data_IF_337351661232
#
_entry.id   IF_337351661232
#
_cell.length_a   1.000
_cell.length_b   1.000
_cell.length_c   1.000
_cell.angle_alpha   90.00
_cell.angle_beta   90.00
_cell.angle_gamma   90.00
#
_symmetry.space_group_name_H-M   'P 1'
#
loop_
_entity.id
_entity.type
_entity.pdbx_description
1 polymer ?
#
# COMPACT_ATOMS: atom_id res chain seq x y z
N UNK A 1 10.25 6.51 3.35
CA UNK A 1 10.09 7.45 4.09
C UNK A 1 9.22 7.59 5.42
N UNK A 2 8.61 7.49 6.58
CA UNK A 2 7.35 7.37 7.61
C UNK A 2 7.47 9.03 7.74
N UNK A 3 6.00 8.76 8.22
CA UNK A 3 5.31 10.32 8.27
C UNK A 3 4.05 10.25 9.43
N UNK A 4 4.42 10.82 10.31
CA UNK A 4 2.98 11.35 11.42
C UNK A 4 2.29 12.09 11.72
N UNK A 5 0.94 12.13 10.60
CA UNK A 5 0.57 13.62 10.78
C UNK A 5 0.16 14.02 12.44
N UNK A 6 0.28 15.06 13.20
CA UNK A 6 -0.41 14.67 14.40
C UNK A 6 -1.88 15.17 14.31
N UNK A 7 -2.81 13.62 15.28
CA UNK A 7 -3.67 13.86 15.19
C UNK A 7 -4.07 14.68 16.39
N UNK A 8 -5.36 14.77 16.21
CA UNK A 8 -6.27 16.03 17.43
C UNK A 8 -6.61 14.65 18.16
N UNK A 9 -6.83 15.24 19.97
CA UNK A 9 -7.32 14.30 20.82
C UNK A 9 -8.50 13.90 20.45
N UNK A 10 -8.23 12.09 20.63
CA UNK A 10 -9.41 11.60 20.63
C UNK A 10 -9.50 11.05 19.23
N UNK A 11 -9.07 11.17 17.99
CA UNK A 11 -8.87 10.60 16.44
C UNK A 11 -8.06 9.29 16.85
N UNK A 12 -8.13 8.66 15.82
CA UNK A 12 -7.19 7.60 15.07
C UNK A 12 -5.97 8.25 15.07
N UNK A 13 -4.92 7.53 15.26
CA UNK A 13 -3.31 8.45 14.98
C UNK A 13 -3.20 7.26 13.80
N UNK A 14 -3.01 7.50 12.56
CA UNK A 14 -2.12 6.77 11.43
C UNK A 14 -0.67 6.81 11.44
N UNK A 15 0.40 6.03 11.21
CA UNK A 15 2.07 6.31 10.83
C UNK A 15 2.25 5.13 9.18
N UNK A 16 2.35 5.88 8.25
CA UNK A 16 2.51 5.62 6.97
C UNK A 16 3.94 5.24 6.80
N UNK A 17 4.42 4.40 6.22
CA UNK A 17 5.69 3.63 5.45
C UNK A 17 5.59 4.36 3.77
N UNK A 18 6.47 4.23 3.43
CA UNK A 18 6.57 4.43 1.71
C UNK A 18 7.30 4.05 1.22
N UNK A 19 7.43 3.90 -0.03
CA UNK A 19 8.67 3.48 -0.96
C UNK A 19 10.19 2.53 -0.30
N UNK A 20 9.31 1.84 0.33
CA UNK A 20 10.44 0.36 0.69
C UNK A 20 10.82 -0.42 -0.24
N UNK A 21 9.79 -0.47 -1.99
CA UNK A 21 10.21 -1.11 -2.84
C UNK A 21 11.29 -2.44 -2.68
N UNK A 22 10.62 -3.21 -2.04
CA UNK A 22 11.13 -4.56 -1.97
C UNK A 22 13.06 -4.07 -1.14
N UNK A 23 13.64 -3.18 -0.69
CA UNK A 23 14.67 -2.88 -0.14
C UNK A 23 15.00 -2.95 0.88
N UNK A 24 14.60 -4.34 1.49
CA UNK A 24 14.69 -4.38 2.99
C UNK A 24 16.15 -4.84 3.42
N UNK A 25 17.14 -5.08 2.18
CA UNK A 25 19.10 -5.12 3.05
C UNK A 25 19.41 -4.44 1.77
N UNK A 26 20.39 -3.57 2.24
CA UNK A 26 21.50 -2.79 2.09
C UNK A 26 22.58 -3.70 0.82
N UNK A 27 22.08 -3.59 0.08
CA UNK A 27 23.29 -4.41 -0.99
C UNK A 27 24.45 -3.44 -1.03
N UNK A 28 25.56 -3.79 -0.26
CA UNK A 28 26.50 -3.20 0.15
C UNK A 28 27.81 -4.41 0.73
N UNK A 29 29.09 -4.15 0.19
CA UNK A 29 30.10 -4.98 0.91
C UNK A 29 31.00 -4.32 1.95
N UNK A 30 30.44 -2.58 2.27
CA UNK A 30 30.99 -2.29 3.63
C UNK A 30 29.77 -2.51 4.56
N UNK A 31 29.69 -1.70 6.03
CA UNK A 31 28.62 -1.41 6.86
C UNK A 31 27.73 -0.16 6.26
N UNK A 32 26.93 -1.41 5.26
CA UNK A 32 25.55 -0.44 4.90
C UNK A 32 24.72 0.31 5.60
N UNK A 33 24.15 1.00 4.88
CA UNK A 33 22.89 1.87 5.42
C UNK A 33 21.51 0.58 6.18
N UNK A 34 21.41 1.05 7.66
CA UNK A 34 20.77 0.54 8.18
C UNK A 34 19.51 -0.41 7.05
N UNK A 35 18.95 -1.53 7.69
CA UNK A 35 18.11 -2.15 6.75
C UNK A 35 16.53 -1.66 6.88
N UNK A 36 15.89 -0.69 5.53
CA UNK A 36 14.89 -0.33 5.73
C UNK A 36 13.80 -0.91 6.82
N UNK A 37 13.73 -1.94 6.39
CA UNK A 37 12.40 -2.66 7.80
C UNK A 37 12.92 -1.80 9.08
N UNK A 38 14.23 -2.45 9.69
CA UNK A 38 14.74 -1.41 11.00
C UNK A 38 13.91 -0.32 11.45
N UNK A 39 14.31 0.15 9.90
CA UNK A 39 13.83 2.07 10.34
C UNK A 39 12.44 2.26 10.48
N UNK A 40 12.24 1.52 9.81
CA UNK A 40 10.47 1.68 9.48
C UNK A 40 9.93 0.85 11.10
N UNK A 41 10.22 -0.32 11.57
CA UNK A 41 9.98 -0.97 12.48
C UNK A 41 10.09 0.47 13.73
N UNK A 42 11.34 0.82 13.99
CA UNK A 42 11.47 2.03 15.09
C UNK A 42 10.15 3.57 14.41
N UNK A 43 10.29 3.66 13.75
CA UNK A 43 9.20 4.28 13.38
C UNK A 43 8.12 3.81 13.65
N UNK A 44 7.57 2.75 13.60
CA UNK A 44 6.48 2.07 14.68
C UNK A 44 6.66 2.78 15.50
N UNK A 45 7.76 2.02 16.09
CA UNK A 45 7.73 1.53 17.54
C UNK A 45 7.31 3.04 18.57
N UNK A 46 8.25 4.33 17.84
CA UNK A 46 8.01 5.66 18.19
C UNK A 46 6.54 6.22 18.32
N UNK A 47 5.60 5.69 17.73
CA UNK A 47 4.60 6.25 17.21
C UNK A 47 3.42 5.03 18.25
N UNK A 48 3.60 3.97 19.52
CA UNK A 48 2.44 2.63 19.78
C UNK A 48 1.40 2.93 19.41
N UNK A 49 0.82 3.78 19.54
CA UNK A 49 -0.82 4.17 19.47
C UNK A 49 -1.35 4.85 18.20
N UNK A 50 -0.32 4.92 17.07
CA UNK A 50 -0.84 5.13 15.87
C UNK A 50 -1.10 3.78 15.23
N UNK A 51 -1.91 3.96 13.93
CA UNK A 51 -2.32 2.34 13.18
C UNK A 51 -0.65 2.43 12.22
N UNK A 52 -0.05 1.27 12.10
CA UNK A 52 1.00 1.14 11.34
C UNK A 52 1.04 0.42 9.73
N UNK A 53 0.83 1.34 8.57
CA UNK A 53 0.74 0.91 6.77
C UNK A 53 1.26 1.34 6.37
N UNK A 54 1.41 1.02 5.19
CA UNK A 54 2.22 0.83 4.06
C UNK A 54 1.33 1.84 3.26
N UNK A 55 2.07 2.40 2.15
CA UNK A 55 1.48 2.98 1.64
C UNK A 55 1.92 2.21 -0.03
N UNK A 56 2.33 0.66 -0.45
CA UNK A 56 2.54 0.23 -0.89
C UNK A 56 3.86 0.27 -1.87
N UNK A 57 4.00 -0.77 -3.07
CA UNK A 57 5.28 -0.76 -3.53
C UNK A 57 5.51 -1.32 -2.42
N UNK A 58 5.33 -2.07 -1.61
CA UNK A 58 6.36 -2.96 -0.86
C UNK A 58 7.05 -3.92 -0.78
N UNK A 59 6.77 -5.27 -1.98
CA UNK A 59 7.37 -6.35 -2.69
C UNK A 59 8.01 -5.40 -3.96
N UNK A 60 7.59 -4.31 -3.82
CA UNK A 60 8.51 -3.43 -5.36
C UNK A 60 9.26 -3.84 -6.24
N UNK A 61 9.90 -3.63 -7.26
CA UNK A 61 10.61 -4.07 -8.45
C UNK A 61 12.22 -4.41 -7.78
N UNK A 62 12.55 -4.70 -6.62
CA UNK A 62 13.89 -5.40 -6.49
C UNK A 62 14.26 -6.91 -6.17
N UNK A 63 15.25 -7.37 -6.58
CA UNK A 63 15.64 -8.64 -6.62
C UNK A 63 15.86 -9.35 -5.06
N UNK A 64 16.05 -8.25 -4.32
CA UNK A 64 16.20 -8.66 -3.25
C UNK A 64 15.08 -9.22 -2.64
N UNK A 65 13.91 -8.14 -3.01
CA UNK A 65 12.56 -8.88 -2.78
C UNK A 65 12.07 -10.01 -3.28
N UNK A 66 12.03 -10.81 -5.04
CA UNK A 66 12.31 -11.40 -5.30
C UNK A 66 12.56 -12.68 -4.94
N UNK A 67 13.97 -12.56 -4.44
CA UNK A 67 15.05 -14.01 -4.36
C UNK A 67 14.16 -14.21 -2.64
N UNK A 68 13.81 -13.26 -1.94
CA UNK A 68 13.68 -13.36 -0.27
C UNK A 68 11.73 -14.49 -0.99
N UNK A 69 11.34 -14.04 -1.53
CA UNK A 69 10.10 -14.65 -1.79
C UNK A 69 10.28 -15.89 -2.51
N UNK A 70 11.25 -16.19 -3.18
CA UNK A 70 11.55 -17.79 -4.03
C UNK A 70 12.50 -18.38 -3.03
N UNK A 71 13.20 -17.91 -1.70
CA UNK A 71 14.01 -18.84 -0.77
C UNK A 71 12.80 -18.84 0.08
N UNK A 72 12.13 -18.17 1.01
CA UNK A 72 11.27 -18.19 1.85
C UNK A 72 10.19 -16.72 2.27
N UNK A 73 9.35 -16.96 1.72
CA UNK A 73 8.51 -15.95 1.55
C UNK A 73 7.58 -16.19 3.03
N UNK A 74 7.76 -17.04 3.83
CA UNK A 74 7.04 -16.70 4.95
C UNK A 74 7.87 -16.41 5.95
N UNK A 75 9.32 -16.67 6.26
CA UNK A 75 10.65 -15.71 7.07
C UNK A 75 9.99 -14.12 6.63
N UNK A 76 10.21 -13.81 5.13
CA UNK A 76 9.85 -12.59 5.08
C UNK A 76 8.75 -11.81 5.38
N UNK A 77 7.67 -12.81 5.17
CA UNK A 77 6.13 -11.70 5.71
C UNK A 77 6.34 -11.69 7.57
N UNK A 78 6.90 -13.06 8.16
CA UNK A 78 7.31 -13.13 9.69
C UNK A 78 8.35 -11.39 10.01
N UNK A 79 9.48 -11.38 9.38
CA UNK A 79 10.29 -10.22 8.96
C UNK A 79 9.23 -8.50 8.77
N UNK A 80 8.21 -8.55 8.40
CA UNK A 80 7.18 -7.38 7.87
C UNK A 80 6.68 -7.40 8.73
N UNK A 81 5.52 -8.44 9.46
CA UNK A 81 5.07 -8.45 10.59
C UNK A 81 5.43 -7.79 11.73
N UNK A 82 6.88 -8.61 11.82
CA UNK A 82 8.15 -7.79 13.28
C UNK A 82 8.07 -6.35 13.12
N UNK A 83 7.65 -5.44 12.48
CA UNK A 83 7.98 -3.71 11.72
C UNK A 83 6.36 -3.65 12.98
N UNK A 84 5.50 -4.65 13.10
CA UNK A 84 4.26 -3.73 13.65
C UNK A 84 2.82 -3.81 12.48
N UNK A 85 3.20 -3.87 11.09
CA UNK A 85 2.71 -3.45 10.11
C UNK A 85 1.07 -4.06 9.98
N UNK A 86 0.47 -3.09 9.51
CA UNK A 86 -1.29 -4.23 9.77
C UNK A 86 -1.75 -4.55 8.68
N UNK A 87 -1.51 -3.40 7.12
CA UNK A 87 -1.91 -3.59 6.39
C UNK A 87 -0.87 -2.70 4.96
N UNK A 88 -1.01 -3.02 3.57
CA UNK A 88 -0.28 -1.85 2.66
C UNK A 88 -1.09 -2.12 1.54
N UNK A 89 -1.02 -0.86 0.98
CA UNK A 89 -1.35 -0.76 -0.20
C UNK A 89 -0.78 -1.56 -1.44
N UNK A 90 -1.13 -2.11 -3.11
CA UNK A 90 -0.69 -2.41 -3.60
C UNK A 90 -0.42 -1.22 -4.42
N UNK A 91 1.04 -1.22 -5.52
CA UNK A 91 1.20 -0.55 -6.49
C UNK A 91 1.59 -1.09 -7.70
N UNK A 92 1.80 -0.19 -8.39
CA UNK A 92 2.05 -0.85 -10.08
C UNK A 92 3.59 -1.10 -9.92
N UNK A 93 4.42 -0.89 -9.29
CA UNK A 93 5.71 -2.24 -9.02
C UNK A 93 5.36 -3.48 -8.00
N UNK A 94 4.19 -3.50 -7.56
CA UNK A 94 3.94 -5.05 -6.93
C UNK A 94 3.63 -5.61 -8.32
N UNK A 95 2.49 -4.87 -8.98
CA UNK A 95 1.84 -5.66 -9.80
C UNK A 95 2.65 -6.34 -11.25
N UNK A 96 3.97 -5.05 -11.03
CA UNK A 96 5.16 -5.64 -11.98
C UNK A 96 5.73 -7.05 -11.65
N UNK A 97 5.41 -7.92 -10.38
CA UNK A 97 5.91 -8.93 -9.99
C UNK A 97 5.79 -10.11 -11.04
N UNK A 98 6.67 -10.89 -10.87
CA UNK A 98 5.59 -11.85 -11.68
C UNK A 98 4.89 -13.05 -10.85
N UNK A 99 3.82 -13.01 -11.42
CA UNK A 99 2.64 -13.48 -11.06
C UNK A 99 2.85 -14.81 -9.47
N UNK A 100 3.85 -15.53 -9.86
CA UNK A 100 3.27 -16.70 -9.14
C UNK A 100 4.36 -15.98 -7.81
N UNK A 101 5.33 -15.49 -7.40
CA UNK A 101 6.14 -14.77 -6.64
C UNK A 101 5.22 -13.75 -5.89
N UNK A 102 4.23 -12.39 -6.52
CA UNK A 102 3.40 -12.06 -6.15
C UNK A 102 1.92 -12.99 -5.07
N UNK A 103 1.63 -13.78 -6.01
CA UNK A 103 0.91 -14.55 -5.28
C UNK A 103 1.57 -15.36 -3.83
N UNK A 104 2.96 -15.67 -3.85
CA UNK A 104 3.16 -16.32 -2.78
C UNK A 104 3.46 -15.40 -1.86
N UNK A 105 3.86 -13.89 -2.04
CA UNK A 105 4.08 -13.00 -1.41
C UNK A 105 3.11 -12.66 -0.55
N UNK A 106 1.60 -12.24 -1.41
CA UNK A 106 0.31 -11.86 -0.49
C UNK A 106 -0.18 -13.06 0.49
N UNK A 107 0.14 -14.37 -0.11
CA UNK A 107 -0.32 -15.38 0.40
C UNK A 107 0.41 -14.95 2.39
N UNK A 108 1.61 -15.04 2.04
CA UNK A 108 2.50 -15.25 3.49
C UNK A 108 1.93 -14.37 4.22
N UNK A 109 2.34 -12.81 3.63
CA UNK A 109 1.34 -11.92 4.37
C UNK A 109 0.31 -12.03 5.49
N UNK A 110 -1.27 -12.27 4.09
CA UNK A 110 -2.15 -12.71 4.61
C UNK A 110 -2.15 -13.55 6.14
N UNK A 111 -1.31 -14.36 5.97
CA UNK A 111 -1.03 -15.73 7.05
C UNK A 111 -0.44 -14.85 8.02
N UNK A 112 0.05 -13.99 7.75
CA UNK A 112 0.55 -12.75 9.16
C UNK A 112 -0.48 -12.09 9.88
N UNK A 113 -1.56 -11.88 8.77
CA UNK A 113 -2.76 -11.15 9.15
C UNK A 113 -2.41 -9.72 8.62
N UNK A 114 -1.56 -9.41 7.73
CA UNK A 114 -1.43 -8.03 7.02
C UNK A 114 -2.23 -8.19 6.18
N UNK A 115 -3.15 -7.42 5.55
CA UNK A 115 -4.02 -7.11 4.36
C UNK A 115 -3.38 -6.29 3.47
N UNK A 116 -3.56 -6.79 1.92
CA UNK A 116 -3.41 -5.94 0.73
C UNK A 116 -4.53 -5.14 0.05
N UNK A 117 -4.05 -3.97 0.02
CA UNK A 117 -5.63 -3.31 -0.45
C UNK A 117 -4.97 -2.78 -2.25
N UNK A 118 -5.75 -2.95 -3.17
CA UNK A 118 -5.84 -1.81 -4.30
C UNK A 118 -7.31 -1.74 -4.52
N UNK A 119 -8.22 -1.05 -4.14
CA UNK A 119 -9.64 -0.67 -4.46
C UNK A 119 -10.60 -0.38 -5.61
N UNK A 120 -9.34 -0.36 -6.55
CA UNK A 120 -9.64 0.16 -8.17
C UNK A 120 -9.45 -1.30 -8.96
N UNK A 121 -8.74 -2.16 -8.31
CA UNK A 121 -8.75 -3.78 -9.63
C UNK A 121 -9.72 -4.37 -9.63
N UNK A 122 -9.83 -4.74 -10.82
CA UNK A 122 -10.56 -6.08 -11.24
C UNK A 122 -9.58 -6.97 -12.34
N UNK A 123 -9.93 -8.02 -11.44
CA UNK A 123 -10.11 -9.50 -12.25
C UNK A 123 -10.66 -10.16 -13.30
N UNK A 124 -10.53 -10.59 -14.28
CA UNK A 124 -10.79 -11.96 -15.12
C UNK A 124 -11.23 -13.13 -14.61
N UNK A 125 -12.30 -14.02 -14.71
CA UNK A 125 -12.28 -15.10 -14.10
C UNK A 125 -11.00 -16.08 -14.23
N UNK A 126 -9.80 -16.05 -15.08
CA UNK A 126 -8.77 -16.61 -15.30
C UNK A 126 -7.55 -16.11 -14.54
N UNK A 127 -7.60 -14.86 -14.18
CA UNK A 127 -7.09 -13.65 -12.74
C UNK A 127 -7.19 -13.71 -11.38
N UNK A 128 -8.64 -14.46 -10.93
CA UNK A 128 -9.30 -14.73 -9.89
C UNK A 128 -8.34 -14.32 -9.00
N UNK A 129 -7.04 -15.64 -9.16
CA UNK A 129 -5.90 -16.04 -7.87
C UNK A 129 -5.80 -14.64 -7.42
N UNK A 130 -5.35 -13.62 -7.87
CA UNK A 130 -4.44 -12.34 -7.53
C UNK A 130 -5.62 -11.86 -7.03
N UNK A 131 -6.67 -11.35 -7.11
CA UNK A 131 -8.04 -10.50 -6.63
C UNK A 131 -8.05 -11.54 -5.21
N UNK A 132 -8.54 -12.55 -5.51
CA UNK A 132 -8.39 -12.90 -4.00
C UNK A 132 -7.39 -13.37 -2.79
N UNK A 133 -6.61 -12.69 -3.27
CA UNK A 133 -5.28 -12.50 -2.00
C UNK A 133 -5.24 -10.87 -1.66
N UNK A 134 -6.03 -10.47 -2.38
CA UNK A 134 -6.21 -8.76 -2.03
C UNK A 134 -7.46 -7.84 -1.42
N UNK A 135 -7.53 -6.90 -1.32
CA UNK A 135 -8.95 -6.67 -0.97
C UNK A 135 -8.76 -5.43 -2.09
N UNK A 136 -9.86 -5.87 -2.90
CA UNK A 136 -9.87 -5.34 -4.63
C UNK A 136 -11.47 -4.51 -4.74
N UNK A 137 -11.86 -4.30 -5.73
CA UNK A 137 -12.52 -3.53 -5.91
C UNK A 137 -13.87 -3.73 -6.20
N UNK A 138 -14.07 -5.01 -5.92
CA UNK A 138 -15.59 -5.82 -5.64
C UNK A 138 -15.57 -6.13 -4.10
N UNK A 139 -14.90 -6.04 -3.13
CA UNK A 139 -14.91 -6.63 -1.49
C UNK A 139 -15.41 -5.11 -1.37
N UNK A 140 -15.37 -4.99 0.27
CA UNK A 140 -15.66 -4.21 0.86
C UNK A 140 -14.80 -2.97 1.30
N UNK A 141 -14.60 -1.94 2.00
CA UNK A 141 -13.62 -1.11 1.70
C UNK A 141 -12.66 -1.73 3.35
N UNK A 142 -11.34 -1.69 3.14
CA UNK A 142 -11.00 -2.41 4.00
C UNK A 142 -10.40 -1.63 5.41
N UNK A 143 -11.64 -1.87 6.59
CA UNK A 143 -11.57 -0.82 7.98
C UNK A 143 -10.34 -1.82 8.77
N UNK A 144 -10.14 -0.98 9.42
CA UNK A 144 -8.63 -1.35 10.60
C UNK A 144 -9.33 -0.49 11.47
N UNK A 145 -9.68 -1.08 12.94
CA UNK A 145 -10.04 -0.67 14.24
C UNK A 145 -9.05 -0.21 15.00
N UNK A 146 -9.59 1.11 15.35
CA UNK A 146 -8.19 1.51 16.40
C UNK A 146 -9.32 2.11 17.99
N UNK A 147 -8.55 2.81 18.47
CA UNK A 147 -9.23 3.39 20.08
C UNK A 147 -9.61 4.64 20.06
N UNK A 148 -9.21 5.17 18.70
CA UNK A 148 -9.85 6.12 18.22
C UNK A 148 -11.34 6.63 17.11
N UNK A 149 -11.72 4.70 16.75
CA UNK A 149 -12.33 4.85 15.73
C UNK A 149 -11.89 3.39 14.89
N UNK A 150 -13.01 3.54 13.23
CA UNK A 150 -12.27 3.01 12.17
C UNK A 150 -11.89 3.94 11.30
N UNK A 151 -10.57 3.57 10.67
CA UNK A 151 -9.99 4.08 9.74
C UNK A 151 -9.96 3.32 8.55
N UNK A 152 -10.63 3.71 7.50
CA UNK A 152 -10.12 3.06 5.79
C UNK A 152 -8.72 3.44 5.32
N UNK A 153 -8.44 1.84 4.79
CA UNK A 153 -7.52 2.27 4.22
C UNK A 153 -8.04 2.07 2.59
N UNK A 154 -7.81 3.19 2.04
CA UNK A 154 -8.24 3.40 0.54
C UNK A 154 -6.94 3.40 -0.89
N UNK A 155 -6.38 2.58 -1.86
CA UNK A 155 -5.52 2.36 -2.35
C UNK A 155 -6.18 2.12 -3.56
N UNK A 156 -5.40 3.52 -4.65
CA UNK A 156 -6.34 3.77 -5.96
C UNK A 156 -4.40 3.17 -6.96
N UNK A 157 -4.37 3.14 -7.72
CA UNK A 157 -3.36 3.03 -9.20
C UNK A 157 -3.84 3.97 -10.00
N UNK A 158 -3.50 4.39 -10.90
CA UNK A 158 -3.76 5.02 -12.04
C UNK A 158 -3.48 4.07 -13.14
N UNK A 159 -4.84 3.75 -13.76
CA UNK A 159 -4.85 3.06 -15.37
C UNK A 159 -3.89 2.94 -16.14
N UNK A 160 -3.24 3.95 -16.21
CA UNK A 160 -2.13 4.00 -17.68
C UNK A 160 -0.99 3.48 -17.15
N UNK A 161 -1.08 2.85 -15.67
CA UNK A 161 0.59 2.10 -15.20
C UNK A 161 -0.07 0.87 -15.39
N UNK A 162 -1.25 0.65 -15.52
CA UNK A 162 -1.38 -0.84 -16.23
C UNK A 162 -0.66 -1.14 -17.84
N UNK A 163 -0.45 -0.31 -18.22
CA UNK A 163 -0.08 -0.76 -19.71
C UNK A 163 1.39 -0.16 -19.90
N UNK A 164 2.44 0.02 -18.51
CA UNK A 164 3.67 0.12 -18.59
C UNK A 164 3.98 -0.92 -17.86
N UNK A 165 3.13 -1.83 -17.49
CA UNK A 165 3.48 -3.55 -17.26
C UNK A 165 3.89 -4.61 -18.09
N UNK A 166 4.68 -5.63 -18.30
CA UNK A 166 4.68 -6.82 -18.94
C UNK A 166 3.04 -6.93 -19.38
N UNK A 167 2.94 -7.62 -20.34
CA UNK A 167 1.95 -8.00 -21.26
C UNK A 167 1.57 -9.08 -20.38
N UNK A 168 1.82 -10.00 -19.74
CA UNK A 168 1.71 -11.50 -18.79
C UNK A 168 1.53 -10.71 -17.41
N UNK A 169 1.91 -9.49 -17.12
CA UNK A 169 1.32 -9.26 -15.56
C UNK A 169 0.57 -8.45 -15.93
N UNK A 170 0.04 -7.91 -16.86
CA UNK A 170 -1.30 -6.88 -17.03
C UNK A 170 -2.15 -7.97 -17.39
N UNK A 171 -2.38 -8.88 -17.68
CA UNK A 171 -3.38 -9.79 -18.42
C UNK A 171 -4.62 -10.34 -17.39
N UNK A 172 -5.70 -10.00 -17.49
CA UNK A 172 -6.68 -10.12 -17.13
C UNK A 172 -6.92 -9.03 -16.09
N UNK A 173 -6.10 -7.95 -16.01
CA UNK A 173 -6.36 -6.90 -14.80
C UNK A 173 -6.97 -5.87 -15.39
N UNK A 174 -7.60 -5.18 -15.21
CA UNK A 174 -8.43 -3.72 -15.11
C UNK A 174 -8.26 -3.00 -14.08
N UNK A 175 -8.12 -1.95 -14.01
CA UNK A 175 -8.10 -0.66 -13.38
C UNK A 175 -9.10 0.25 -13.05
N UNK A 176 -10.19 0.49 -12.56
CA UNK A 176 -11.10 1.34 -12.54
C UNK A 176 -10.55 2.91 -12.51
N UNK A 177 -11.23 4.20 -13.78
CA UNK A 177 -10.63 5.09 -13.21
C UNK A 177 -11.17 5.37 -12.02
N UNK A 178 -9.97 6.78 -11.55
CA UNK A 178 -9.69 7.00 -10.89
C UNK A 178 -10.69 8.25 -10.27
N UNK A 179 -11.67 8.60 -11.17
CA UNK A 179 -12.49 9.90 -11.09
C UNK A 179 -13.69 9.25 -10.72
N UNK A 180 -14.01 7.73 -11.14
CA UNK A 180 -14.81 7.14 -10.05
C UNK A 180 -14.85 6.16 -9.43
N UNK A 181 -13.67 5.74 -9.36
CA UNK A 181 -13.64 4.57 -8.22
C UNK A 181 -13.34 5.34 -6.62
N UNK A 182 -12.61 6.75 -6.90
CA UNK A 182 -12.21 7.44 -5.88
C UNK A 182 -13.18 7.88 -4.99
N UNK A 183 -14.60 8.66 -5.33
CA UNK A 183 -15.90 9.20 -4.71
C UNK A 183 -16.50 7.44 -4.33
N UNK A 184 -16.53 6.97 -5.15
CA UNK A 184 -17.53 5.70 -4.67
C UNK A 184 -16.60 4.74 -3.53
N UNK A 185 -15.52 4.91 -3.21
CA UNK A 185 -15.17 3.98 -2.43
C UNK A 185 -14.87 4.92 -1.22
N UNK A 186 -14.71 5.86 -1.36
CA UNK A 186 -15.13 6.93 -0.09
C UNK A 186 -15.84 7.28 0.21
N UNK A 187 -17.00 7.16 -0.85
CA UNK A 187 -18.89 6.72 -0.15
C UNK A 187 -19.14 5.44 0.75
N UNK A 188 -18.83 4.46 -0.15
CA UNK A 188 -18.54 3.10 1.01
C UNK A 188 -18.23 2.93 2.22
N UNK A 189 -17.03 3.32 2.76
CA UNK A 189 -16.11 3.67 3.66
C UNK A 189 -16.62 4.41 4.63
N UNK A 190 -17.05 5.33 4.64
CA UNK A 190 -18.29 6.80 5.18
C UNK A 190 -19.37 5.95 5.86
N UNK A 191 -20.50 5.40 4.43
CA UNK A 191 -21.16 4.11 5.09
C UNK A 191 -20.78 3.16 6.02
N UNK A 192 -19.87 2.27 5.84
CA UNK A 192 -19.29 1.47 6.29
C UNK A 192 -19.20 1.62 8.03
N UNK A 193 -19.18 3.35 8.20
CA UNK A 193 -18.71 3.88 9.82
C UNK A 193 -16.85 4.02 9.38
N UNK A 194 -16.62 4.71 8.20
CA UNK A 194 -15.03 5.02 8.65
C UNK A 194 -14.81 6.62 9.35
N UNK A 195 -14.23 6.85 10.21
CA UNK A 195 -14.04 7.78 10.99
C UNK A 195 -13.07 8.77 10.52
N UNK A 196 -12.15 8.07 10.03
CA UNK A 196 -10.74 8.69 8.77
C UNK A 196 -10.51 7.35 7.86
N UNK A 197 -10.25 8.70 6.54
CA UNK A 197 -9.81 7.66 5.58
C UNK A 197 -8.23 7.57 5.07
N UNK A 198 -7.46 6.97 5.26
CA UNK A 198 -6.28 7.11 4.68
C UNK A 198 -6.34 6.69 2.90
N UNK A 199 -6.25 7.73 2.43
CA UNK A 199 -6.62 7.58 0.63
C UNK A 199 -5.06 7.43 0.32
N UNK A 200 -4.46 6.41 -1.05
CA UNK A 200 -3.04 6.15 -1.01
C UNK A 200 -3.33 6.26 -2.69
N UNK A 201 -2.67 6.71 -3.46
CA UNK A 201 -3.07 7.06 -4.94
C UNK A 201 -1.56 6.83 -5.57
N UNK A 202 -1.28 6.08 -6.63
CA UNK A 202 -0.43 5.45 -7.32
C UNK A 202 -0.39 6.54 -9.14
N UNK A 203 0.20 7.79 -8.64
CA UNK A 203 -0.08 8.31 -9.91
C UNK A 203 0.96 7.99 -11.31
N UNK A 204 0.67 8.16 -12.30
CA UNK A 204 1.56 8.24 -13.21
C UNK A 204 2.93 9.21 -13.11
N UNK A 205 3.62 8.71 -13.47
CA UNK A 205 4.83 9.65 -13.28
C UNK A 205 4.81 11.51 -13.39
N UNK A 206 5.02 11.86 -12.62
CA UNK A 206 5.26 13.55 -12.57
C UNK A 206 3.33 14.12 -12.68
N UNK A 207 2.71 13.01 -12.25
CA UNK A 207 1.29 13.20 -11.93
C UNK A 207 1.04 13.42 -10.24
N UNK A 208 2.06 13.40 -9.42
CA UNK A 208 2.15 13.51 -7.90
C UNK A 208 1.14 14.24 -7.30
N UNK A 209 1.47 15.71 -7.49
CA UNK A 209 0.66 17.02 -7.10
C UNK A 209 -0.34 17.03 -7.74
N UNK A 210 -1.05 16.63 -9.07
CA UNK A 210 -2.23 16.63 -9.18
C UNK A 210 -3.22 15.36 -8.64
N UNK A 211 -2.82 14.58 -8.51
CA UNK A 211 -3.48 12.89 -7.98
C UNK A 211 -3.48 13.44 -6.27
N UNK A 212 -2.86 14.09 -5.65
CA UNK A 212 -2.81 14.44 -4.37
C UNK A 212 -3.88 15.50 -4.07
N UNK A 213 -3.74 17.07 -5.19
CA UNK A 213 -4.94 17.97 -5.05
C UNK A 213 -6.51 17.25 -4.97
N UNK A 214 -6.67 16.52 -6.35
CA UNK A 214 -7.63 15.81 -6.49
C UNK A 214 -8.15 15.01 -5.46
N UNK A 215 -7.49 13.99 -4.99
CA UNK A 215 -8.08 13.41 -4.17
C UNK A 215 -8.27 14.12 -2.64
N UNK A 216 -7.41 15.19 -2.48
CA UNK A 216 -7.54 15.69 -1.10
C UNK A 216 -8.99 16.81 -1.32
N UNK A 217 -9.41 16.78 -2.40
CA UNK A 217 -10.69 18.11 -2.75
C UNK A 217 -11.94 17.07 -2.65
N UNK A 218 -11.83 15.48 -2.40
CA UNK A 218 -12.91 14.87 -2.41
C UNK A 218 -12.82 14.02 -0.56
N UNK A 219 -11.30 14.20 0.16
CA UNK A 219 -11.20 13.96 1.10
C UNK A 219 -11.63 15.05 2.10
N UNK A 220 -12.19 14.63 3.42
CA UNK A 220 -12.29 15.34 4.78
C UNK A 220 -10.99 15.86 5.15
N UNK A 221 -11.14 17.03 6.12
CA UNK A 221 -9.99 17.65 6.69
C UNK A 221 -9.13 17.06 7.84
N UNK A 222 -9.97 15.80 7.95
CA UNK A 222 -9.33 15.00 9.42
C UNK A 222 -8.91 13.43 8.47
N UNK A 223 -8.92 13.54 7.16
CA UNK A 223 -8.17 12.44 6.44
C UNK A 223 -7.00 12.78 5.80
N UNK A 224 -6.42 11.49 5.55
CA UNK A 224 -4.46 11.64 5.28
C UNK A 224 -4.76 11.25 3.59
N UNK A 225 -4.04 12.31 2.73
CA UNK A 225 -3.76 11.77 1.43
C UNK A 225 -2.41 11.12 1.20
N UNK A 226 -2.04 10.93 0.56
CA UNK A 226 -0.64 10.48 -0.09
C UNK A 226 -0.81 9.69 -1.56
N UNK A 227 -0.14 10.78 -2.15
CA UNK A 227 0.37 10.68 -3.46
C UNK A 227 1.58 9.93 -3.75
N UNK A 228 1.47 8.83 -3.96
CA UNK A 228 2.99 7.87 -3.49
C UNK A 228 3.90 8.82 -5.16
N UNK A 229 5.61 9.03 -4.38
CA UNK A 229 6.37 9.66 -5.41
C UNK A 229 6.45 11.14 -5.53
N UNK A 230 6.39 11.70 -4.20
CA UNK A 230 6.63 13.59 -4.13
C UNK A 230 8.00 13.25 -5.00
N UNK A 231 7.91 14.18 -6.25
CA UNK A 231 9.30 14.36 -6.43
C UNK A 231 10.33 15.01 -5.82
N UNK A 232 11.76 14.22 -5.77
CA UNK A 232 12.83 14.53 -4.98
C UNK A 232 12.99 15.79 -5.06
N UNK A 233 13.28 16.53 -3.61
CA UNK A 233 14.00 18.38 -4.14
C UNK A 233 14.97 18.19 -4.65
N UNK A 234 14.88 18.62 -6.13
CA UNK A 234 16.33 18.91 -7.02
C UNK A 234 17.17 19.93 -6.01
N UNK A 235 18.67 19.10 -5.69
CA UNK A 235 19.11 19.99 -4.24
C UNK A 235 20.07 20.46 -5.50
#
# INVERSE_FOLDING_TARGET
MAFSPSARAGQPAVVVSSRINGLYAGLGCRQGPEPVLSMVAGHFAAEPDALPIDAGDLLGASAVARLAVERDADALALAIAATGLRAAGMGHRDLSAHRSTLLRFLKALRAQGIRHVVSNLECDADHRPLCDQVEDASDPPLLLETPGGKVALLVFVAPELLEDLPPDRAEGLTLIPLEDAVPLEIARARAAGAVRLVLVVDPPPGGELAAAVQASSRAGDEDLVVARELPEPVV
#
